data_IF_534166579342
#
_entry.id   IF_534166579342
#
_cell.length_a   1.000
_cell.length_b   1.000
_cell.length_c   1.000
_cell.angle_alpha   90.00
_cell.angle_beta   90.00
_cell.angle_gamma   90.00
#
_symmetry.space_group_name_H-M   'P 1'
#
loop_
_entity.id
_entity.type
_entity.pdbx_description
1 polymer ?
#
# COMPACT_ATOMS: atom_id res chain seq x y z
N UNK A 1 23.90 21.58 -20.97
CA UNK A 1 22.65 21.72 -21.64
C UNK A 1 21.65 22.85 -20.84
N UNK A 2 21.70 23.88 -21.59
CA UNK A 2 20.46 24.81 -20.92
C UNK A 2 19.52 24.64 -20.68
N UNK A 3 18.84 25.80 -20.40
CA UNK A 3 17.17 25.35 -20.47
C UNK A 3 16.51 26.04 -21.76
N UNK A 4 17.16 27.07 -22.52
CA UNK A 4 16.47 26.80 -23.79
C UNK A 4 16.63 25.81 -24.49
N UNK A 5 18.22 25.41 -24.41
CA UNK A 5 18.17 23.85 -25.14
C UNK A 5 17.17 23.06 -24.70
N UNK A 6 16.91 22.71 -23.83
CA UNK A 6 15.80 21.79 -22.96
C UNK A 6 14.30 21.88 -23.38
N UNK A 7 14.10 23.52 -23.19
CA UNK A 7 12.94 23.61 -23.82
C UNK A 7 12.75 23.12 -25.70
N UNK A 8 13.33 23.73 -26.41
CA UNK A 8 13.67 23.16 -27.85
C UNK A 8 14.06 21.72 -28.32
N UNK A 9 14.81 21.11 -27.34
CA UNK A 9 14.30 19.88 -27.43
C UNK A 9 12.77 18.95 -27.22
N UNK A 10 12.05 19.83 -26.40
CA UNK A 10 10.54 19.22 -25.96
C UNK A 10 9.44 19.28 -27.26
N UNK A 11 10.17 20.40 -28.29
CA UNK A 11 9.46 20.37 -29.39
C UNK A 11 8.69 18.71 -30.50
N UNK A 12 9.72 18.12 -30.33
CA UNK A 12 9.38 16.66 -31.15
C UNK A 12 9.45 15.65 -30.08
N UNK A 13 9.25 15.61 -29.08
CA UNK A 13 8.72 14.56 -27.89
C UNK A 13 8.29 15.25 -26.71
N UNK A 14 7.58 13.97 -26.09
CA UNK A 14 6.93 14.30 -24.68
C UNK A 14 8.08 13.94 -23.28
N UNK A 15 7.87 14.03 -22.10
CA UNK A 15 8.34 14.03 -21.06
C UNK A 15 7.23 12.71 -20.56
N UNK A 16 8.27 11.74 -19.72
CA UNK A 16 7.60 10.40 -19.23
C UNK A 16 7.16 10.79 -18.07
N UNK A 17 5.88 10.97 -18.13
CA UNK A 17 5.27 11.24 -16.86
C UNK A 17 4.57 12.51 -16.84
N UNK A 18 4.99 13.55 -17.40
CA UNK A 18 4.60 14.77 -17.33
C UNK A 18 4.13 15.37 -18.38
N UNK A 19 3.67 16.59 -18.33
CA UNK A 19 3.33 17.58 -20.02
C UNK A 19 3.50 18.86 -19.65
N UNK A 20 4.01 19.61 -20.52
CA UNK A 20 4.13 21.03 -20.57
C UNK A 20 3.65 21.64 -21.82
N UNK A 21 3.59 22.95 -22.06
CA UNK A 21 3.22 23.73 -23.25
C UNK A 21 4.24 23.80 -24.10
N UNK A 22 5.36 23.02 -24.28
CA UNK A 22 6.39 22.76 -25.22
C UNK A 22 6.80 21.29 -25.66
N UNK A 23 5.76 20.33 -24.54
CA UNK A 23 5.58 19.02 -25.22
C UNK A 23 5.59 19.12 -26.13
N UNK A 24 5.43 17.57 -27.44
CA UNK A 24 5.30 17.69 -28.49
C UNK A 24 3.60 17.24 -28.64
N UNK A 25 3.29 16.56 -27.27
CA UNK A 25 1.77 16.24 -27.63
C UNK A 25 0.44 17.55 -27.29
N UNK A 26 1.07 18.50 -26.29
CA UNK A 26 0.29 20.07 -26.02
C UNK A 26 0.59 20.76 -27.50
N UNK A 27 1.53 20.39 -27.78
CA UNK A 27 1.85 21.86 -29.31
C UNK A 27 0.91 21.21 -30.41
N UNK A 28 0.79 20.06 -30.57
CA UNK A 28 0.16 19.55 -31.61
C UNK A 28 -1.25 19.83 -31.42
N UNK A 29 -1.47 19.73 -30.22
CA UNK A 29 -3.10 20.45 -29.86
C UNK A 29 -3.15 21.57 -30.25
N UNK A 30 -2.76 22.58 -29.66
CA UNK A 30 -3.13 23.86 -29.83
C UNK A 30 -2.63 24.06 -31.77
N UNK A 31 -1.96 23.43 -32.50
CA UNK A 31 -1.73 23.53 -33.98
C UNK A 31 -3.59 22.96 -34.09
N UNK A 32 -3.93 21.99 -33.99
CA UNK A 32 -5.21 21.23 -34.22
C UNK A 32 -6.98 21.91 -33.70
N UNK A 33 -6.44 22.57 -33.02
CA UNK A 33 -7.52 23.59 -32.57
C UNK A 33 -7.25 25.39 -32.95
N UNK A 34 -6.48 25.63 -34.14
CA UNK A 34 -5.84 26.97 -34.35
C UNK A 34 -6.00 27.84 -32.83
N UNK A 35 -5.50 27.96 -31.57
CA UNK A 35 -5.49 28.06 -30.55
C UNK A 35 -4.26 28.85 -30.81
N UNK A 36 -4.37 30.51 -30.22
CA UNK A 36 -2.90 31.56 -30.53
C UNK A 36 -1.88 30.63 -28.68
N UNK A 37 -2.39 29.81 -28.05
CA UNK A 37 -1.36 29.01 -26.62
C UNK A 37 -2.28 27.99 -25.81
N UNK A 38 -1.64 27.70 -25.01
CA UNK A 38 -2.33 26.62 -24.20
C UNK A 38 -2.18 27.82 -22.66
N UNK A 39 -3.61 27.30 -22.07
CA UNK A 39 -3.84 28.11 -20.66
C UNK A 39 -3.64 26.82 -19.55
N UNK A 40 -2.31 26.44 -19.15
CA UNK A 40 -1.80 25.40 -18.56
C UNK A 40 -2.64 25.55 -17.08
N UNK A 41 -2.41 24.84 -16.55
CA UNK A 41 -2.42 24.90 -14.45
C UNK A 41 -1.06 24.02 -14.18
N UNK A 42 -0.61 23.99 -12.97
CA UNK A 42 0.16 22.50 -12.85
C UNK A 42 -0.31 21.46 -12.79
N UNK A 43 -1.39 21.06 -12.33
CA UNK A 43 -2.16 19.85 -12.61
C UNK A 43 -1.82 19.25 -13.73
N UNK A 44 -1.90 19.83 -15.02
CA UNK A 44 -1.42 19.85 -16.45
C UNK A 44 -0.22 19.16 -16.48
N UNK A 45 0.39 19.86 -16.02
CA UNK A 45 2.35 19.75 -16.32
C UNK A 45 2.30 18.58 -15.28
N UNK A 46 1.78 18.63 -14.46
CA UNK A 46 2.11 16.83 -12.81
C UNK A 46 1.13 15.98 -13.64
N UNK A 47 1.24 15.76 -14.56
CA UNK A 47 0.27 14.31 -15.11
C UNK A 47 0.92 14.08 -16.27
N UNK A 48 0.31 12.74 -16.84
CA UNK A 48 0.62 12.31 -18.05
C UNK A 48 0.31 13.17 -19.39
N UNK A 49 1.11 12.56 -20.62
CA UNK A 49 0.46 12.60 -21.57
C UNK A 49 -1.29 12.19 -22.17
N UNK A 50 -1.04 10.83 -21.47
CA UNK A 50 -1.67 9.75 -21.61
C UNK A 50 -3.04 10.01 -20.70
N UNK A 51 -3.03 10.95 -20.15
CA UNK A 51 -3.69 11.07 -18.56
C UNK A 51 -5.27 11.09 -19.10
N UNK A 52 -6.28 10.07 -18.24
CA UNK A 52 -7.22 10.45 -18.33
C UNK A 52 -7.85 10.30 -17.60
N UNK A 53 -9.71 11.20 -17.56
CA UNK A 53 -10.15 11.62 -16.27
C UNK A 53 -10.40 10.81 -15.63
N UNK A 54 -10.90 10.37 -14.18
CA UNK A 54 -11.13 9.14 -13.25
C UNK A 54 -12.76 9.32 -13.56
N UNK A 55 -13.16 10.58 -14.04
CA UNK A 55 -15.04 10.58 -13.92
C UNK A 55 -15.72 10.37 -15.01
N UNK A 56 -15.08 10.85 -15.99
CA UNK A 56 -15.61 11.00 -17.62
C UNK A 56 -14.55 10.00 -18.64
N UNK A 57 -13.56 9.33 -18.14
CA UNK A 57 -13.07 8.78 -18.95
C UNK A 57 -11.95 9.01 -19.94
N UNK A 58 -12.65 10.54 -20.24
CA UNK A 58 -11.81 11.79 -21.86
C UNK A 58 -10.27 11.76 -21.27
N UNK A 59 -9.58 11.62 -22.55
CA UNK A 59 -8.06 11.83 -22.49
C UNK A 59 -7.80 13.29 -22.49
N UNK A 60 -6.80 13.79 -22.16
CA UNK A 60 -6.33 15.54 -22.42
C UNK A 60 -6.88 15.69 -23.49
N UNK A 61 -6.81 15.30 -24.91
CA UNK A 61 -6.77 15.76 -26.42
C UNK A 61 -8.79 15.68 -26.31
N UNK A 62 -9.37 15.20 -25.20
CA UNK A 62 -10.87 14.97 -25.71
C UNK A 62 -11.35 16.21 -24.87
N UNK A 63 -10.82 16.68 -23.79
CA UNK A 63 -11.03 17.75 -22.91
C UNK A 63 -10.74 19.02 -23.01
N UNK A 64 -9.89 19.70 -23.80
CA UNK A 64 -9.50 20.75 -24.31
C UNK A 64 -10.93 21.61 -25.34
N UNK A 65 -10.57 22.47 -25.53
CA UNK A 65 -11.56 23.30 -26.11
C UNK A 65 -10.99 25.27 -26.10
N UNK A 66 -11.60 25.62 -26.96
CA UNK A 66 -10.97 27.10 -26.82
C UNK A 66 -12.19 28.16 -25.99
N UNK A 67 -11.08 28.84 -25.09
CA UNK A 67 -12.16 29.43 -24.42
C UNK A 67 -12.00 31.10 -24.94
N UNK A 68 -12.51 31.70 -24.57
CA UNK A 68 -13.00 33.28 -25.13
C UNK A 68 -11.92 34.12 -25.67
N UNK A 69 -11.05 33.90 -25.48
CA UNK A 69 -9.73 34.90 -26.00
C UNK A 69 -8.68 33.59 -26.88
N UNK A 70 -9.42 32.35 -27.15
CA UNK A 70 -8.57 31.34 -28.25
C UNK A 70 -7.50 30.73 -27.81
N UNK A 71 -7.60 30.95 -26.69
CA UNK A 71 -6.31 29.99 -25.81
C UNK A 71 -7.07 28.54 -25.41
N UNK A 72 -6.51 27.47 -25.19
CA UNK A 72 -6.39 25.82 -25.55
C UNK A 72 -6.82 25.70 -24.04
N UNK A 73 -7.81 25.06 -23.60
CA UNK A 73 -8.03 25.40 -22.03
C UNK A 73 -7.52 23.80 -21.59
N UNK A 74 -6.23 23.56 -20.83
CA UNK A 74 -5.51 22.89 -20.57
C UNK A 74 -5.40 23.01 -19.07
N UNK A 75 -6.71 22.60 -18.50
CA UNK A 75 -6.63 22.91 -17.07
C UNK A 75 -7.36 21.29 -16.41
N UNK A 76 -6.83 21.36 -15.18
CA UNK A 76 -7.35 20.02 -14.67
C UNK A 76 -7.20 20.24 -12.94
N UNK A 77 -8.06 20.11 -11.72
CA UNK A 77 -8.49 20.07 -10.65
C UNK A 77 -8.13 18.91 -9.82
N UNK A 78 -7.72 19.75 -8.31
CA UNK A 78 -8.24 18.49 -7.33
C UNK A 78 -8.99 18.94 -7.02
N UNK A 79 -10.31 17.60 -7.00
CA UNK A 79 -10.99 17.20 -6.75
C UNK A 79 -10.74 17.01 -5.00
N UNK A 80 -11.88 17.31 -4.21
CA UNK A 80 -11.23 16.68 -2.58
C UNK A 80 -12.48 16.48 -2.25
N UNK A 81 -13.03 15.88 -1.27
CA UNK A 81 -13.77 16.28 0.06
C UNK A 81 -13.56 17.14 1.00
N UNK A 82 -14.94 18.18 1.60
CA UNK A 82 -14.43 18.76 1.61
C UNK A 82 -14.22 19.51 3.86
N UNK A 83 -14.26 17.91 3.82
CA UNK A 83 -14.20 16.84 5.55
C UNK A 83 -13.20 18.52 6.28
N UNK A 84 -12.18 18.51 5.75
CA UNK A 84 -11.04 19.58 6.39
C UNK A 84 -11.40 21.02 6.89
N UNK A 85 -12.08 21.43 6.13
CA UNK A 85 -12.98 22.66 6.02
C UNK A 85 -14.29 22.90 6.94
N UNK A 86 -14.98 21.78 7.17
CA UNK A 86 -16.00 21.27 8.25
C UNK A 86 -15.26 21.53 9.81
N UNK A 87 -14.60 20.21 9.92
CA UNK A 87 -14.24 20.25 11.49
C UNK A 87 -12.98 21.31 12.04
N UNK A 88 -12.59 22.48 10.71
CA UNK A 88 -12.05 23.54 11.10
C UNK A 88 -12.61 24.52 11.71
N UNK A 89 -14.11 24.64 10.45
CA UNK A 89 -14.95 25.78 11.32
C UNK A 89 -15.72 25.43 12.03
N UNK A 90 -15.85 24.26 12.13
CA UNK A 90 -16.38 23.77 13.55
C UNK A 90 -15.82 24.22 14.96
N UNK A 91 -14.37 23.78 15.02
CA UNK A 91 -13.85 23.80 15.86
C UNK A 91 -13.31 25.32 16.47
N UNK A 92 -13.34 25.81 15.44
CA UNK A 92 -13.07 27.64 15.50
C UNK A 92 -14.43 27.75 15.90
N UNK A 93 -15.63 27.78 15.67
CA UNK A 93 -17.11 28.12 16.09
C UNK A 93 -16.89 27.43 17.65
N UNK A 94 -16.45 26.30 18.13
CA UNK A 94 -16.76 26.06 19.68
C UNK A 94 -15.71 26.44 20.29
N UNK A 95 -14.09 27.09 20.06
CA UNK A 95 -13.60 27.20 20.76
C UNK A 95 -13.62 29.06 20.88
N UNK A 96 -13.98 29.63 19.97
CA UNK A 96 -14.59 31.34 20.36
C UNK A 96 -15.95 30.95 20.66
N UNK A 97 -16.90 30.66 21.18
CA UNK A 97 -17.99 30.24 22.38
C UNK A 97 -18.08 29.86 22.90
N UNK A 98 -16.95 29.92 23.96
CA UNK A 98 -16.46 29.96 25.49
C UNK A 98 -15.44 31.23 25.80
N UNK A 99 -15.55 31.21 26.90
CA UNK A 99 -15.54 32.22 27.95
C UNK A 99 -14.18 31.88 28.40
N UNK A 100 -13.67 30.99 28.57
CA UNK A 100 -12.04 30.66 29.27
C UNK A 100 -11.27 30.12 27.67
N UNK A 101 -10.02 30.71 26.93
CA UNK A 101 -9.30 29.89 26.25
C UNK A 101 -8.45 28.81 26.47
N UNK A 102 -9.06 27.37 26.53
CA UNK A 102 -7.77 26.60 26.60
C UNK A 102 -7.47 25.89 25.26
N UNK A 103 -7.39 26.20 24.51
CA UNK A 103 -7.89 25.23 23.06
C UNK A 103 -6.62 26.28 22.27
N UNK A 104 -5.27 25.53 22.02
CA UNK A 104 -4.58 25.79 21.35
C UNK A 104 -3.95 25.40 19.55
N UNK A 105 -3.21 25.77 19.10
CA UNK A 105 -2.60 25.35 17.87
C UNK A 105 -2.83 24.05 17.91
N UNK A 106 -2.27 22.87 18.79
CA UNK A 106 -2.49 21.68 19.06
C UNK A 106 -3.80 21.06 19.10
N UNK A 107 -4.73 21.72 19.74
CA UNK A 107 -5.98 21.43 19.66
C UNK A 107 -6.56 21.49 18.24
N UNK A 108 -6.13 22.90 17.69
CA UNK A 108 -6.83 22.78 15.90
C UNK A 108 -6.10 21.70 15.22
N UNK A 109 -4.94 21.36 14.91
CA UNK A 109 -3.86 20.17 14.56
C UNK A 109 -4.87 18.91 14.69
N UNK A 110 -5.13 18.93 15.97
CA UNK A 110 -6.22 17.47 16.55
C UNK A 110 -7.24 17.29 15.63
N UNK A 111 -7.94 17.97 15.76
CA UNK A 111 -9.18 17.93 14.73
C UNK A 111 -8.76 18.24 13.55
N UNK A 112 -7.99 18.74 12.58
CA UNK A 112 -7.77 18.40 11.64
C UNK A 112 -7.32 17.26 10.72
N UNK A 113 -6.52 16.69 11.79
CA UNK A 113 -6.37 15.22 11.13
C UNK A 113 -7.14 14.40 11.75
N UNK A 114 -8.51 14.41 12.49
CA UNK A 114 -9.58 13.76 11.87
C UNK A 114 -10.42 13.71 10.59
N UNK A 115 -10.05 14.84 10.06
CA UNK A 115 -10.74 14.85 8.55
C UNK A 115 -10.54 14.45 7.81
N UNK A 116 -9.00 13.08 7.86
CA UNK A 116 -8.85 12.46 6.63
C UNK A 116 -9.72 11.27 7.23
N UNK A 117 -9.59 10.87 8.14
CA UNK A 117 -10.36 9.96 8.07
C UNK A 117 -12.13 9.83 8.29
N UNK A 118 -12.57 11.26 8.01
CA UNK A 118 -14.11 11.03 7.93
C UNK A 118 -14.74 11.93 6.25
N UNK A 119 -13.01 11.63 5.28
CA UNK A 119 -13.06 12.09 3.90
C UNK A 119 -13.50 10.66 3.65
N UNK A 120 -14.95 11.42 2.28
CA UNK A 120 -15.54 10.02 1.19
C UNK A 120 -14.33 9.39 0.58
N UNK A 121 -13.57 9.81 0.04
CA UNK A 121 -12.45 9.61 -0.88
C UNK A 121 -11.37 10.68 -1.03
N UNK A 122 -10.20 10.10 -1.44
CA UNK A 122 -9.11 11.09 -1.31
C UNK A 122 -8.92 11.88 -2.46
N UNK A 123 -8.15 12.57 -2.20
CA UNK A 123 -7.78 13.82 -3.09
C UNK A 123 -7.49 13.56 -4.70
N UNK A 124 -8.19 13.70 -5.50
CA UNK A 124 -8.14 13.18 -6.82
C UNK A 124 -8.12 13.95 -8.29
N UNK A 125 -7.16 13.99 -8.85
CA UNK A 125 -7.24 14.96 -10.22
C UNK A 125 -8.19 14.67 -10.83
N UNK A 126 -8.59 15.67 -11.59
CA UNK A 126 -10.07 15.50 -12.61
C UNK A 126 -10.03 16.88 -13.52
N UNK A 127 -10.90 16.41 -14.73
CA UNK A 127 -10.88 17.21 -15.55
C UNK A 127 -11.80 18.54 -14.89
N UNK A 128 -11.60 19.58 -15.81
CA UNK A 128 -12.35 21.05 -15.34
C UNK A 128 -13.99 20.86 -15.16
N UNK A 129 -14.38 20.34 -16.53
CA UNK A 129 -15.10 19.73 -16.53
C UNK A 129 -16.16 19.10 -15.55
N UNK A 130 -15.81 17.91 -14.75
CA UNK A 130 -16.67 17.34 -14.02
C UNK A 130 -16.11 17.99 -12.88
N UNK A 131 -15.45 18.87 -12.40
CA UNK A 131 -15.30 19.59 -11.26
C UNK A 131 -16.47 20.52 -11.54
N UNK A 132 -16.86 20.88 -12.49
CA UNK A 132 -18.25 22.44 -12.43
C UNK A 132 -19.42 21.04 -12.22
N UNK A 133 -19.07 20.05 -12.87
CA UNK A 133 -19.88 18.91 -12.93
C UNK A 133 -20.55 18.63 -11.56
N UNK A 134 -19.48 18.70 -10.38
CA UNK A 134 -19.79 18.20 -9.17
C UNK A 134 -20.65 19.78 -8.49
N UNK A 135 -20.25 21.01 -8.47
CA UNK A 135 -20.78 22.03 -8.08
C UNK A 135 -22.31 22.61 -8.60
N UNK A 136 -22.27 21.90 -9.95
CA UNK A 136 -23.46 22.18 -10.60
C UNK A 136 -24.77 20.80 -10.24
N UNK A 137 -24.41 19.73 -10.06
CA UNK A 137 -24.98 18.63 -9.42
C UNK A 137 -25.28 19.09 -8.11
N UNK A 138 -24.60 19.57 -7.10
CA UNK A 138 -24.72 20.00 -5.84
C UNK A 138 -26.20 21.43 -5.44
N UNK A 139 -25.99 22.50 -6.80
CA UNK A 139 -27.23 23.24 -6.71
C UNK A 139 -28.61 22.67 -7.11
N UNK A 140 -28.42 21.83 -7.95
CA UNK A 140 -29.54 20.96 -8.39
C UNK A 140 -30.61 20.15 -7.75
N UNK A 141 -29.32 19.27 -6.52
CA UNK A 141 -29.82 17.95 -5.24
C UNK A 141 -30.21 19.28 -4.19
N UNK A 142 -29.72 20.43 -3.90
CA UNK A 142 -29.58 21.61 -2.62
C UNK A 142 -28.91 20.52 -2.01
N UNK A 143 -27.38 20.09 -2.16
CA UNK A 143 -26.45 19.29 -1.52
C UNK A 143 -26.47 20.38 -0.67
N UNK A 144 -25.43 20.22 1.01
CA UNK A 144 -24.70 20.76 1.94
C UNK A 144 -23.51 21.11 1.27
N UNK A 145 -23.37 22.77 1.62
CA UNK A 145 -22.18 23.30 1.28
C UNK A 145 -20.57 22.47 0.89
N UNK A 146 -20.52 21.99 2.34
CA UNK A 146 -19.49 21.19 2.32
C UNK A 146 -19.30 19.57 1.59
N UNK A 147 -20.95 19.30 1.16
CA UNK A 147 -20.73 18.14 0.36
C UNK A 147 -19.86 17.90 -0.69
N UNK A 148 -19.24 17.41 -1.89
CA UNK A 148 -18.75 16.88 -2.88
C UNK A 148 -19.34 15.23 -3.25
N UNK A 149 -19.21 15.13 -4.53
CA UNK A 149 -19.49 13.70 -5.09
C UNK A 149 -18.08 13.43 -5.10
N UNK A 150 -18.20 12.05 -4.85
CA UNK A 150 -17.05 11.39 -5.25
C UNK A 150 -16.59 11.03 -6.95
N UNK A 151 -15.37 11.24 -7.14
CA UNK A 151 -15.18 10.07 -8.75
C UNK A 151 -15.89 9.73 -9.26
N UNK A 152 -16.45 8.68 -8.60
CA UNK A 152 -17.16 7.46 -8.99
C UNK A 152 -18.64 8.10 -8.91
N UNK A 153 -19.48 8.68 -8.24
CA UNK A 153 -20.81 9.79 -8.25
C UNK A 153 -20.81 9.99 -9.38
N UNK A 154 -19.37 10.97 -9.84
CA UNK A 154 -19.74 12.14 -10.72
C UNK A 154 -20.01 11.72 -11.96
N UNK A 155 -19.50 9.96 -12.02
CA UNK A 155 -19.27 9.19 -13.49
C UNK A 155 -20.58 8.68 -13.84
N UNK A 156 -21.81 8.64 -12.56
CA UNK A 156 -22.76 7.87 -13.11
C UNK A 156 -23.93 9.12 -13.46
N UNK A 157 -23.62 10.65 -13.17
CA UNK A 157 -24.41 11.13 -13.47
C UNK A 157 -23.92 12.42 -14.78
N UNK A 158 -22.74 12.38 -15.26
CA UNK A 158 -22.15 13.04 -16.01
C UNK A 158 -22.36 12.04 -17.21
N UNK A 159 -22.91 12.93 -18.52
CA UNK A 159 -23.24 12.78 -19.67
C UNK A 159 -21.58 13.64 -20.59
N UNK A 160 -20.71 12.96 -21.07
CA UNK A 160 -19.84 13.84 -21.73
C UNK A 160 -19.57 13.07 -23.45
N UNK A 161 -19.24 14.34 -23.93
CA UNK A 161 -18.69 14.02 -25.56
C UNK A 161 -17.24 15.10 -25.07
N UNK A 162 -16.42 14.92 -26.60
CA UNK A 162 -14.94 15.02 -26.79
C UNK A 162 -15.35 16.52 -26.79
N UNK A 163 -14.55 17.53 -26.54
CA UNK A 163 -14.07 19.29 -26.42
C UNK A 163 -15.48 19.80 -26.04
N UNK A 164 -16.13 19.38 -25.40
CA UNK A 164 -17.32 20.07 -25.15
C UNK A 164 -17.73 20.24 -23.50
N UNK A 165 -18.83 21.06 -22.57
CA UNK A 165 -19.22 20.90 -21.60
C UNK A 165 -19.52 19.55 -21.11
N UNK A 166 -19.65 19.03 -19.77
CA UNK A 166 -20.40 17.88 -19.39
C UNK A 166 -21.82 18.80 -19.14
N UNK A 167 -22.90 17.67 -19.54
CA UNK A 167 -24.27 17.85 -19.56
C UNK A 167 -24.46 16.88 -17.89
N UNK A 168 -25.50 17.05 -17.13
CA UNK A 168 -26.05 16.97 -16.34
C UNK A 168 -26.96 15.98 -16.09
N UNK A 169 -26.89 14.37 -15.58
CA UNK A 169 -28.08 13.73 -15.97
C UNK A 169 -28.83 14.16 -14.45
N UNK A 170 -29.97 14.84 -14.40
CA UNK A 170 -30.59 15.19 -13.07
C UNK A 170 -31.01 14.06 -12.30
N UNK A 171 -31.66 13.31 -12.80
CA UNK A 171 -32.56 12.07 -12.30
C UNK A 171 -31.12 11.10 -11.17
N UNK A 172 -30.23 11.04 -12.09
CA UNK A 172 -29.13 10.03 -11.36
C UNK A 172 -28.73 11.15 -10.49
N UNK A 173 -28.13 12.29 -10.67
CA UNK A 173 -27.81 13.30 -9.86
C UNK A 173 -28.51 13.30 -8.25
N UNK A 174 -30.05 13.20 -8.33
CA UNK A 174 -30.91 13.18 -7.39
C UNK A 174 -31.07 11.29 -6.77
N UNK A 175 -30.73 10.47 -7.46
CA UNK A 175 -30.48 9.38 -6.81
C UNK A 175 -29.34 9.03 -6.40
N UNK A 176 -27.81 9.50 -6.85
CA UNK A 176 -26.66 9.23 -5.95
C UNK A 176 -26.66 10.12 -5.29
N UNK A 177 -27.10 11.45 -4.80
CA UNK A 177 -27.54 12.27 -3.86
C UNK A 177 -28.25 11.35 -2.55
N UNK A 178 -29.57 10.94 -2.43
CA UNK A 178 -29.83 9.95 -1.25
C UNK A 178 -29.48 9.28 -1.09
N UNK A 179 -28.65 8.08 -1.93
CA UNK A 179 -28.09 7.10 -1.63
C UNK A 179 -26.52 7.24 -0.64
N UNK A 180 -25.98 8.35 -1.04
CA UNK A 180 -25.07 9.16 0.03
C UNK A 180 -25.02 10.12 1.10
N UNK A 181 -26.58 10.23 1.21
CA UNK A 181 -26.75 11.60 2.07
C UNK A 181 -27.12 11.04 3.30
N UNK A 182 -27.42 9.79 3.73
CA UNK A 182 -27.11 9.45 4.76
C UNK A 182 -25.79 9.23 5.74
N UNK A 183 -25.18 8.80 5.12
CA UNK A 183 -23.75 8.63 5.13
C UNK A 183 -22.24 9.91 5.46
N UNK A 184 -23.00 10.82 4.60
CA UNK A 184 -22.94 12.33 4.74
C UNK A 184 -23.23 12.90 6.49
N UNK A 185 -24.59 12.59 6.74
CA UNK A 185 -24.61 12.90 8.25
C UNK A 185 -24.39 12.45 9.03
N UNK A 186 -23.62 11.25 8.77
CA UNK A 186 -22.97 10.84 10.15
C UNK A 186 -21.50 10.84 10.22
N UNK A 187 -21.22 11.26 8.97
CA UNK A 187 -19.57 12.38 8.89
C UNK A 187 -19.86 13.23 9.45
N UNK A 188 -20.90 14.20 9.44
CA UNK A 188 -20.82 15.72 10.06
C UNK A 188 -20.65 15.78 11.35
N UNK A 189 -21.54 14.42 11.88
CA UNK A 189 -21.86 14.24 13.22
C UNK A 189 -20.54 13.65 14.26
N UNK A 190 -19.47 13.29 13.37
CA UNK A 190 -18.32 12.39 13.58
C UNK A 190 -17.67 14.31 13.70
N UNK A 191 -17.48 14.66 12.67
CA UNK A 191 -16.97 15.73 12.57
C UNK A 191 -17.27 16.88 14.04
N UNK A 192 -18.32 17.30 14.03
CA UNK A 192 -18.78 18.08 15.17
C UNK A 192 -18.27 17.77 16.47
N UNK A 193 -18.40 16.12 17.04
CA UNK A 193 -17.69 15.47 18.15
C UNK A 193 -16.15 15.35 18.29
N UNK A 194 -15.52 15.77 17.08
CA UNK A 194 -13.75 15.61 17.07
C UNK A 194 -14.10 17.20 17.31
N UNK A 195 -14.46 17.96 17.12
CA UNK A 195 -14.16 19.85 16.97
C UNK A 195 -14.19 19.78 18.25
N UNK A 196 -15.48 19.34 19.05
CA UNK A 196 -16.23 19.54 20.67
C UNK A 196 -15.08 19.44 21.65
N UNK A 197 -14.28 17.89 21.24
CA UNK A 197 -13.42 17.21 21.84
C UNK A 197 -12.11 18.50 21.97
N UNK A 198 -11.73 18.43 20.55
CA UNK A 198 -10.67 19.18 20.76
C UNK A 198 -10.41 20.83 21.37
N UNK A 199 -11.71 21.61 21.31
CA UNK A 199 -11.92 22.66 21.86
C UNK A 199 -12.04 22.51 23.43
N UNK A 200 -12.21 21.38 24.00
CA UNK A 200 -12.47 21.28 24.82
C UNK A 200 -10.78 20.87 25.33
N UNK A 201 -9.63 20.50 24.81
CA UNK A 201 -8.60 20.03 25.08
C UNK A 201 -8.96 18.72 26.17
N UNK A 202 -10.11 18.16 25.97
CA UNK A 202 -10.21 16.45 26.75
C UNK A 202 -8.97 15.59 26.44
N UNK A 203 -7.81 15.21 26.93
CA UNK A 203 -6.38 14.68 26.60
C UNK A 203 -6.36 13.39 25.56
N UNK A 204 -6.97 13.49 24.39
CA UNK A 204 -7.04 12.77 23.38
C UNK A 204 -5.57 12.44 22.37
N UNK A 205 -4.75 13.77 22.63
CA UNK A 205 -3.54 13.91 21.44
C UNK A 205 -2.48 14.73 22.03
N UNK A 206 -1.35 13.85 22.31
CA UNK A 206 -0.20 14.56 23.02
C UNK A 206 0.56 14.46 21.64
N UNK A 207 1.38 15.70 21.48
CA UNK A 207 2.34 15.56 20.12
C UNK A 207 3.51 15.24 21.01
N UNK A 208 4.48 14.90 20.31
CA UNK A 208 6.03 14.69 20.96
C UNK A 208 6.22 15.98 20.17
N UNK A 209 7.71 16.18 21.71
CA UNK A 209 8.39 16.95 20.76
C UNK A 209 9.08 16.99 19.82
N UNK A 210 9.65 15.99 19.50
CA UNK A 210 10.67 15.68 18.53
C UNK A 210 9.72 14.30 17.73
N UNK A 211 9.07 14.43 16.82
CA UNK A 211 8.79 13.69 15.67
C UNK A 211 9.60 12.90 14.96
N UNK A 212 9.21 11.68 14.29
CA UNK A 212 9.92 11.11 13.35
C UNK A 212 10.12 10.97 12.10
N UNK A 213 9.54 12.05 11.49
CA UNK A 213 9.73 12.45 10.66
C UNK A 213 10.47 13.63 10.14
N UNK A 214 10.80 14.62 11.32
CA UNK A 214 11.49 15.50 11.75
C UNK A 214 13.20 14.88 11.64
N UNK A 215 13.48 13.90 12.60
CA UNK A 215 14.44 13.21 12.71
C UNK A 215 15.08 12.56 11.45
N UNK A 216 13.76 11.88 10.45
CA UNK A 216 14.14 11.84 9.35
C UNK A 216 14.86 12.73 8.22
N UNK A 217 13.85 14.29 8.27
CA UNK A 217 14.37 14.97 7.72
C UNK A 217 16.21 15.49 7.53
N UNK A 218 16.15 15.84 9.28
CA UNK A 218 17.19 16.06 9.84
C UNK A 218 18.46 14.89 9.21
N UNK A 219 17.94 14.03 9.20
CA UNK A 219 18.84 12.48 9.02
C UNK A 219 19.78 12.87 7.69
N UNK A 220 18.49 12.98 6.82
CA UNK A 220 18.56 13.04 5.24
C UNK A 220 19.55 14.29 5.00
N UNK A 221 19.63 15.41 5.50
CA UNK A 221 20.49 16.20 5.06
C UNK A 221 21.99 15.68 5.35
N UNK A 222 22.15 15.17 7.05
CA UNK A 222 23.37 14.78 7.55
C UNK A 222 23.82 13.72 6.85
N UNK A 223 23.49 12.56 6.12
CA UNK A 223 23.77 11.56 5.09
C UNK A 223 23.61 12.29 3.96
N UNK A 224 23.64 13.69 3.61
CA UNK A 224 24.01 13.82 2.03
C UNK A 224 25.80 14.72 2.72
N UNK A 225 25.53 15.29 3.53
CA UNK A 225 26.50 16.30 4.29
C UNK A 225 27.16 15.16 4.43
N UNK A 226 27.72 13.76 4.92
CA UNK A 226 28.61 13.09 5.42
C UNK A 226 28.77 12.33 3.83
N UNK A 227 28.32 12.42 2.84
CA UNK A 227 28.29 11.27 1.50
C UNK A 227 27.67 10.39 1.25
N UNK A 228 26.94 9.84 2.82
CA UNK A 228 26.00 8.53 2.83
C UNK A 228 25.45 8.45 1.36
N UNK A 229 24.78 9.32 1.47
CA UNK A 229 24.03 9.21 -0.44
C UNK A 229 24.17 8.70 -1.56
N UNK A 230 25.82 9.02 -1.65
CA UNK A 230 26.68 8.42 -2.88
C UNK A 230 26.60 7.18 -2.71
N UNK A 231 26.85 6.65 -1.53
CA UNK A 231 27.26 5.25 -1.35
C UNK A 231 26.21 4.60 -0.99
N UNK A 232 24.77 4.69 -0.86
CA UNK A 232 23.76 4.32 -0.74
C UNK A 232 22.55 5.56 -0.55
N UNK A 233 21.72 5.39 -2.08
CA UNK A 233 20.79 6.75 -2.17
C UNK A 233 19.28 6.09 -1.89
N UNK A 234 19.42 5.27 -1.06
CA UNK A 234 18.06 4.35 -1.09
C UNK A 234 17.86 4.52 0.66
N UNK A 235 19.39 3.31 1.62
CA UNK A 235 19.43 3.04 2.73
C UNK A 235 20.54 3.70 3.68
N UNK A 236 20.98 4.73 3.36
CA UNK A 236 22.21 5.21 4.16
C UNK A 236 22.20 5.12 5.56
N UNK A 237 21.20 4.70 6.20
CA UNK A 237 21.37 4.06 7.80
C UNK A 237 22.23 2.80 7.82
N UNK A 238 21.99 1.85 6.96
CA UNK A 238 22.19 0.72 6.83
C UNK A 238 23.68 0.34 7.15
N UNK A 239 24.31 1.33 6.04
CA UNK A 239 25.96 1.41 6.25
C UNK A 239 26.53 1.50 7.94
N UNK A 240 25.62 1.99 8.96
CA UNK A 240 25.95 2.51 10.06
C UNK A 240 25.58 1.68 11.16
N UNK A 241 24.77 0.35 10.95
CA UNK A 241 24.99 -0.70 11.78
C UNK A 241 24.56 -1.78 11.64
N UNK A 242 24.51 -2.91 12.09
CA UNK A 242 24.35 -4.48 11.65
C UNK A 242 22.92 -4.80 11.54
N UNK A 243 22.67 -4.78 10.53
CA UNK A 243 21.44 -5.03 10.38
C UNK A 243 20.84 -6.50 10.26
N UNK A 244 22.12 -7.26 10.42
CA UNK A 244 21.53 -8.43 11.17
C UNK A 244 21.31 -8.50 12.96
N UNK A 245 20.21 -8.32 13.36
CA UNK A 245 20.08 -8.70 14.50
C UNK A 245 21.00 -10.11 14.56
N UNK A 246 21.45 -10.03 15.95
CA UNK A 246 22.22 -10.97 16.69
C UNK A 246 21.27 -12.62 17.20
N UNK A 247 21.37 -13.25 16.12
CA UNK A 247 20.39 -14.50 16.20
C UNK A 247 20.41 -15.40 16.92
N UNK A 248 21.14 -15.34 18.29
CA UNK A 248 21.60 -16.43 19.16
C UNK A 248 22.13 -17.69 18.58
N UNK A 249 22.07 -18.50 19.49
CA UNK A 249 22.73 -20.12 18.78
C UNK A 249 21.46 -20.63 18.20
N UNK A 250 22.48 -21.17 17.01
CA UNK A 250 21.37 -21.62 15.56
C UNK A 250 20.59 -22.35 16.03
N UNK A 251 20.49 -23.80 16.95
CA UNK A 251 19.57 -24.26 17.66
C UNK A 251 18.20 -23.95 18.30
N UNK A 252 18.65 -22.72 18.70
CA UNK A 252 17.34 -22.12 19.47
C UNK A 252 16.40 -21.90 18.46
N UNK A 253 16.07 -21.94 17.75
CA UNK A 253 14.35 -22.03 16.92
C UNK A 253 13.66 -23.44 17.48
N UNK A 254 14.49 -24.45 17.40
CA UNK A 254 14.21 -25.33 18.01
C UNK A 254 13.95 -25.97 18.95
N UNK A 255 14.51 -25.33 20.28
CA UNK A 255 15.08 -25.11 21.58
C UNK A 255 13.42 -24.08 22.11
N UNK A 256 12.34 -23.54 21.06
CA UNK A 256 11.53 -22.64 21.74
C UNK A 256 10.35 -23.40 21.90
N UNK A 257 9.48 -23.53 23.12
CA UNK A 257 8.56 -23.83 24.16
C UNK A 257 7.45 -23.28 23.22
N UNK A 258 7.10 -23.69 21.90
CA UNK A 258 5.84 -22.84 21.22
C UNK A 258 4.24 -23.40 22.16
N UNK A 259 3.66 -22.85 22.83
CA UNK A 259 2.04 -23.12 22.82
C UNK A 259 1.37 -23.74 22.37
N UNK A 260 0.34 -24.73 23.09
CA UNK A 260 -0.83 -25.50 21.84
C UNK A 260 -1.92 -24.37 22.01
N UNK A 261 -2.47 -24.48 20.73
CA UNK A 261 -3.58 -23.22 20.67
C UNK A 261 -4.84 -24.72 20.52
N UNK A 262 -5.35 -24.54 21.51
CA UNK A 262 -6.48 -24.98 21.77
C UNK A 262 -8.04 -24.21 21.20
N UNK A 263 -8.10 -23.36 20.84
CA UNK A 263 -9.44 -22.89 20.14
C UNK A 263 -9.19 -22.76 18.82
N UNK A 264 -9.99 -22.96 18.21
CA UNK A 264 -10.35 -23.22 17.07
C UNK A 264 -10.67 -22.46 15.97
N UNK A 265 -10.15 -21.79 15.15
CA UNK A 265 -11.37 -20.90 14.45
C UNK A 265 -13.01 -21.11 14.04
N UNK A 266 -13.65 -20.19 14.48
CA UNK A 266 -14.80 -19.99 14.24
C UNK A 266 -14.89 -19.79 12.63
N UNK A 267 -16.55 -20.11 12.49
CA UNK A 267 -16.42 -19.61 11.26
C UNK A 267 -16.88 -18.42 10.28
N UNK A 268 -17.09 -17.78 11.57
CA UNK A 268 -17.06 -15.98 11.25
C UNK A 268 -15.58 -15.47 11.58
N UNK A 269 -14.58 -16.07 12.58
CA UNK A 269 -13.23 -15.65 12.03
C UNK A 269 -12.89 -16.00 10.76
N UNK A 270 -13.03 -17.76 10.53
CA UNK A 270 -12.82 -17.89 9.24
C UNK A 270 -12.97 -16.73 7.99
N UNK A 271 -14.57 -16.64 7.86
CA UNK A 271 -14.82 -15.67 7.09
C UNK A 271 -13.94 -14.39 6.63
N UNK A 272 -13.93 -13.91 7.36
CA UNK A 272 -13.12 -12.71 8.18
C UNK A 272 -11.69 -13.08 7.37
N UNK A 273 -11.06 -13.75 7.82
CA UNK A 273 -9.25 -13.85 7.25
C UNK A 273 -9.44 -14.34 5.76
N UNK A 274 -10.78 -14.89 5.51
CA UNK A 274 -10.79 -15.16 3.94
C UNK A 274 -10.61 -13.48 3.20
N UNK A 275 -11.50 -12.61 3.76
CA UNK A 275 -12.10 -11.52 2.90
C UNK A 275 -10.89 -10.84 3.28
N UNK A 276 -10.08 -10.62 3.95
CA UNK A 276 -9.07 -9.55 3.96
C UNK A 276 -8.08 -9.73 3.99
N UNK A 277 -7.59 -11.26 4.13
CA UNK A 277 -6.10 -12.33 3.78
C UNK A 277 -6.63 -13.55 3.04
N UNK A 278 -7.47 -13.79 2.17
CA UNK A 278 -7.85 -15.09 1.61
C UNK A 278 -6.83 -15.47 0.33
N UNK A 279 -5.61 -14.97 0.26
CA UNK A 279 -4.98 -15.21 -1.40
C UNK A 279 -4.60 -16.68 -1.24
N UNK A 280 -4.26 -17.46 -0.07
CA UNK A 280 -3.60 -18.60 0.36
C UNK A 280 -5.16 -19.27 0.32
N UNK A 281 -5.73 -19.37 0.67
CA UNK A 281 -6.97 -19.60 1.20
C UNK A 281 -7.70 -19.97 0.01
N UNK A 282 -7.61 -19.30 -1.13
CA UNK A 282 -8.37 -19.31 -2.74
C UNK A 282 -7.86 -19.76 -3.26
N UNK A 283 -6.73 -20.09 -3.57
CA UNK A 283 -5.56 -20.63 -4.23
C UNK A 283 -5.47 -22.29 -4.23
N UNK A 284 -5.88 -22.54 -3.35
CA UNK A 284 -5.87 -24.39 -2.54
C UNK A 284 -6.90 -24.90 -2.44
N UNK A 285 -7.16 -25.69 -3.20
CA UNK A 285 -8.83 -26.47 -3.28
C UNK A 285 -8.66 -27.09 -1.24
N UNK A 286 -10.27 -27.51 -1.17
CA UNK A 286 -10.38 -28.43 0.07
C UNK A 286 -9.15 -29.79 0.12
N UNK A 287 -8.94 -30.51 -0.72
CA UNK A 287 -8.26 -31.59 -1.11
C UNK A 287 -6.66 -31.27 -0.87
N UNK A 288 -6.41 -30.03 -0.63
CA UNK A 288 -4.64 -29.71 -0.19
C UNK A 288 -4.59 -30.10 0.91
N UNK A 289 -3.43 -30.81 1.10
CA UNK A 289 -3.01 -31.37 2.06
C UNK A 289 -1.29 -31.05 2.15
N UNK A 290 -0.74 -30.48 3.36
CA UNK A 290 0.85 -29.91 3.13
C UNK A 290 1.31 -31.44 3.35
N UNK A 291 2.29 -31.79 2.36
CA UNK A 291 3.15 -32.87 1.66
C UNK A 291 3.99 -33.33 2.80
N UNK A 292 4.64 -32.49 3.89
CA UNK A 292 5.61 -32.99 5.17
C UNK A 292 4.34 -33.14 6.26
N UNK A 293 3.52 -32.28 6.75
CA UNK A 293 3.10 -32.62 7.76
C UNK A 293 1.45 -33.40 7.80
N UNK A 294 0.99 -32.92 6.62
CA UNK A 294 -0.31 -34.38 6.10
C UNK A 294 -1.56 -33.39 6.89
N UNK A 295 -1.11 -32.20 7.45
CA UNK A 295 -2.08 -31.47 8.10
C UNK A 295 -3.34 -31.28 6.83
N UNK A 296 -4.10 -30.69 6.93
CA UNK A 296 -5.15 -29.95 5.88
C UNK A 296 -5.10 -28.56 5.89
N UNK A 297 -5.42 -28.28 4.96
CA UNK A 297 -5.91 -26.51 4.71
C UNK A 297 -6.26 -25.97 5.74
N UNK A 298 -6.99 -26.31 6.80
CA UNK A 298 -8.27 -25.62 7.74
C UNK A 298 -7.43 -25.97 9.22
N UNK A 299 -6.19 -27.08 9.02
CA UNK A 299 -5.29 -26.94 10.11
C UNK A 299 -4.22 -26.52 10.19
N UNK A 300 -3.91 -26.43 9.26
CA UNK A 300 -2.61 -25.15 9.11
C UNK A 300 -3.32 -23.69 9.55
N UNK A 301 -4.58 -23.37 10.04
CA UNK A 301 -5.12 -22.13 10.31
C UNK A 301 -4.42 -22.28 11.61
N UNK A 302 -3.51 -20.69 12.17
CA UNK A 302 -3.20 -20.81 13.74
C UNK A 302 -3.12 -19.41 13.85
N UNK A 303 -2.92 -18.89 14.89
CA UNK A 303 -2.63 -17.37 15.49
C UNK A 303 -1.13 -16.96 15.30
N UNK A 304 -1.03 -15.34 14.65
CA UNK A 304 0.27 -14.93 14.63
C UNK A 304 0.56 -13.91 15.99
N UNK A 305 1.47 -12.98 16.38
CA UNK A 305 1.48 -12.20 17.07
C UNK A 305 0.68 -10.75 16.46
N UNK A 306 0.99 -10.70 15.27
CA UNK A 306 0.52 -9.83 14.66
C UNK A 306 -1.55 -10.13 14.03
N UNK A 307 -1.66 -10.99 14.05
CA UNK A 307 -3.22 -11.11 13.49
C UNK A 307 -3.72 -12.62 14.07
N UNK A 308 -4.93 -12.48 14.85
CA UNK A 308 -6.26 -13.67 15.04
C UNK A 308 -5.87 -15.08 14.57
N UNK A 309 -5.86 -15.13 13.11
CA UNK A 309 -5.44 -15.95 12.28
C UNK A 309 -4.65 -15.98 11.46
N UNK A 310 -3.93 -16.63 10.58
CA UNK A 310 -3.19 -16.96 9.58
C UNK A 310 -2.91 -18.13 8.86
N UNK A 311 -3.04 -18.00 7.12
CA UNK A 311 -2.54 -19.23 6.76
C UNK A 311 -2.10 -18.74 5.84
N UNK A 312 -0.82 -19.68 5.34
CA UNK A 312 -0.01 -19.29 4.58
C UNK A 312 0.67 -20.38 3.97
N UNK A 313 0.38 -20.77 2.96
CA UNK A 313 1.11 -22.10 1.88
C UNK A 313 2.26 -21.50 1.46
N UNK A 314 3.77 -21.82 1.00
CA UNK A 314 4.70 -21.25 0.55
C UNK A 314 5.47 -22.49 -0.58
N UNK A 315 6.00 -22.39 -1.42
CA UNK A 315 7.41 -22.94 -2.04
C UNK A 315 8.08 -22.54 -2.00
N UNK A 316 9.35 -23.45 -1.74
CA UNK A 316 10.89 -22.85 -2.19
C UNK A 316 11.60 -24.12 -2.26
N UNK A 317 12.94 -24.39 -2.74
CA UNK A 317 13.77 -25.41 -3.06
C UNK A 317 14.33 -25.91 -2.30
N UNK A 318 13.84 -27.18 -2.29
CA UNK A 318 14.60 -28.39 -1.14
C UNK A 318 15.41 -29.17 -2.21
N UNK A 319 16.19 -30.23 -1.57
CA UNK A 319 17.75 -30.55 -1.92
C UNK A 319 16.93 -31.94 -2.54
N UNK A 320 17.06 -32.17 -4.10
CA UNK A 320 16.89 -33.27 -5.06
C UNK A 320 18.27 -33.54 -5.48
N UNK A 321 18.82 -34.93 -5.43
CA UNK A 321 19.37 -35.90 -6.12
C UNK A 321 19.69 -35.74 -7.72
N UNK A 322 18.94 -35.06 -8.33
CA UNK A 322 19.06 -34.62 -9.89
C UNK A 322 19.13 -33.44 -10.22
N UNK A 323 20.07 -33.08 -11.31
CA UNK A 323 20.76 -31.90 -11.23
C UNK A 323 19.96 -30.58 -10.62
N UNK A 324 20.44 -30.10 -9.85
CA UNK A 324 19.36 -28.19 -10.09
C UNK A 324 18.83 -27.39 -10.98
N UNK A 325 17.52 -28.13 -11.30
CA UNK A 325 16.71 -27.21 -11.87
C UNK A 325 16.22 -26.52 -10.36
N UNK A 326 16.99 -25.07 -10.35
CA UNK A 326 16.62 -24.01 -9.62
C UNK A 326 15.35 -23.68 -9.77
N UNK A 327 14.44 -24.18 -10.41
CA UNK A 327 12.88 -24.48 -11.03
C UNK A 327 12.36 -25.33 -10.09
N UNK A 328 13.05 -26.73 -9.31
CA UNK A 328 12.58 -27.49 -8.68
C UNK A 328 12.06 -27.03 -7.05
N UNK A 329 10.77 -26.28 -7.54
CA UNK A 329 10.04 -25.76 -6.27
C UNK A 329 9.37 -27.29 -5.93
N UNK A 330 9.88 -27.29 -4.50
CA UNK A 330 8.98 -28.46 -3.94
C UNK A 330 7.32 -28.11 -3.84
N UNK A 331 6.56 -29.15 -3.72
CA UNK A 331 5.47 -29.01 -3.40
C UNK A 331 4.99 -27.72 -2.42
N UNK A 332 4.07 -26.77 -2.46
CA UNK A 332 3.82 -25.63 -1.50
C UNK A 332 3.07 -26.31 -0.30
N UNK A 333 4.25 -26.32 0.82
CA UNK A 333 3.72 -26.38 2.10
C UNK A 333 3.00 -25.55 2.99
N UNK A 334 2.53 -25.83 3.97
CA UNK A 334 2.57 -25.03 4.88
C UNK A 334 3.24 -24.21 5.76
N UNK A 335 3.06 -22.94 5.94
CA UNK A 335 4.01 -22.02 6.27
C UNK A 335 5.39 -22.43 7.85
N UNK A 336 4.59 -23.40 8.47
CA UNK A 336 5.67 -24.04 9.67
C UNK A 336 6.62 -25.30 9.46
N UNK A 337 5.90 -26.06 8.18
CA UNK A 337 7.51 -26.44 7.27
C UNK A 337 8.19 -25.96 6.60
N UNK A 338 7.87 -24.87 6.02
CA UNK A 338 8.44 -24.07 5.35
C UNK A 338 9.58 -23.57 6.15
N UNK A 339 8.97 -22.58 7.10
CA UNK A 339 10.01 -22.28 8.19
C UNK A 339 10.82 -23.09 8.74
N UNK A 340 10.51 -24.61 8.88
CA UNK A 340 11.18 -25.54 9.58
C UNK A 340 12.47 -26.00 8.77
N UNK A 341 11.81 -26.16 7.01
CA UNK A 341 12.72 -26.13 6.01
C UNK A 341 14.01 -25.34 6.24
N UNK A 342 14.04 -23.96 6.40
CA UNK A 342 14.56 -22.47 6.00
C UNK A 342 15.78 -23.08 7.80
N UNK A 343 15.30 -22.81 8.76
CA UNK A 343 15.63 -22.99 9.46
C UNK A 343 16.82 -23.87 9.73
N UNK A 344 16.36 -25.51 9.21
CA UNK A 344 17.34 -26.64 10.10
C UNK A 344 18.15 -26.52 8.51
N UNK A 345 17.85 -25.93 7.14
CA UNK A 345 18.97 -25.33 6.15
C UNK A 345 19.67 -24.31 6.72
N UNK A 346 19.81 -23.48 7.86
CA UNK A 346 20.45 -22.14 8.22
C UNK A 346 21.76 -23.37 9.07
N UNK A 347 20.99 -23.94 9.78
CA UNK A 347 21.77 -25.05 10.64
C UNK A 347 22.77 -25.95 9.95
N UNK A 348 22.56 -26.45 8.97
CA UNK A 348 23.13 -27.26 8.38
C UNK A 348 24.55 -26.04 7.60
N UNK A 349 24.11 -25.04 6.91
CA UNK A 349 24.75 -24.32 6.44
C UNK A 349 25.90 -23.57 7.08
N UNK A 350 25.35 -23.07 8.47
CA UNK A 350 26.42 -23.05 9.49
C UNK A 350 28.01 -23.62 10.09
N UNK A 351 26.89 -25.24 9.92
CA UNK A 351 28.09 -26.27 10.10
C UNK A 351 28.81 -26.37 9.09
N UNK A 352 28.97 -26.42 8.14
CA UNK A 352 29.57 -26.35 7.13
C UNK A 352 30.41 -25.40 6.80
N UNK A 353 30.06 -23.84 6.70
CA UNK A 353 31.00 -22.75 6.66
C UNK A 353 30.93 -22.49 5.43
N UNK A 354 29.93 -22.85 4.52
CA UNK A 354 29.56 -22.47 3.51
C UNK A 354 28.62 -21.30 3.45
N UNK A 355 28.25 -20.94 2.20
CA UNK A 355 27.06 -19.53 2.12
C UNK A 355 25.83 -20.35 1.14
N UNK A 356 24.89 -20.09 1.01
CA UNK A 356 23.85 -20.56 0.20
C UNK A 356 22.86 -19.32 0.29
N UNK A 357 21.76 -19.15 -1.15
CA UNK A 357 21.14 -17.94 -0.70
C UNK A 357 19.76 -18.71 -0.63
N UNK A 358 19.36 -19.90 -0.91
CA UNK A 358 18.47 -20.64 -0.33
C UNK A 358 18.77 -21.62 0.48
N UNK A 359 18.75 -21.46 1.98
CA UNK A 359 18.93 -22.70 3.06
C UNK A 359 18.16 -24.12 2.95
N UNK A 360 16.65 -23.77 2.68
CA UNK A 360 16.25 -24.85 2.27
C UNK A 360 16.51 -25.65 1.33
N UNK A 361 17.30 -25.34 0.65
CA UNK A 361 17.80 -25.99 -0.68
C UNK A 361 19.11 -27.02 -0.07
N UNK A 362 18.96 -27.61 0.99
CA UNK A 362 19.99 -28.68 1.21
C UNK A 362 19.19 -29.52 2.24
N UNK A 363 18.08 -29.37 2.34
CA UNK A 363 17.12 -30.31 3.25
C UNK A 363 16.36 -30.89 2.33
N UNK A 364 16.21 -32.47 2.34
CA UNK A 364 15.36 -33.05 1.41
C UNK A 364 13.64 -33.32 2.48
N UNK A 365 12.92 -33.11 1.64
CA UNK A 365 11.19 -33.34 1.75
C UNK A 365 11.07 -34.88 3.40
N UNK A 366 11.78 -35.48 2.68
CA UNK A 366 11.95 -36.86 3.39
C UNK A 366 12.91 -36.81 4.59
N UNK A 367 13.63 -36.15 4.94
CA UNK A 367 14.05 -35.44 6.08
C UNK A 367 13.51 -34.80 6.99
N UNK A 368 12.81 -33.82 6.55
CA UNK A 368 11.67 -32.48 6.58
C UNK A 368 10.79 -33.86 7.72
N UNK A 369 9.98 -34.34 7.27
CA UNK A 369 8.84 -35.30 7.42
C UNK A 369 9.34 -36.26 8.81
N UNK A 370 10.68 -36.38 8.90
CA UNK A 370 11.28 -37.25 9.77
C UNK A 370 11.07 -36.51 11.44
N UNK A 371 11.18 -35.17 11.31
CA UNK A 371 11.91 -34.47 12.48
C UNK A 371 10.39 -33.59 12.76
N UNK A 372 9.45 -33.26 12.25
CA UNK A 372 8.26 -32.06 11.87
C UNK A 372 7.58 -33.01 13.24
N UNK A 373 6.75 -32.78 14.06
CA UNK A 373 5.80 -32.93 15.17
C UNK A 373 4.66 -31.79 14.61
N UNK A 374 3.51 -32.63 13.44
CA UNK A 374 2.74 -32.00 13.40
C UNK A 374 1.24 -31.19 14.18
N UNK A 375 1.23 -30.23 14.57
CA UNK A 375 -0.07 -29.87 16.05
C UNK A 375 -1.31 -29.23 15.32
N UNK A 376 -2.28 -29.46 15.26
CA UNK A 376 -3.37 -28.43 14.56
C UNK A 376 -3.71 -27.18 15.28
N UNK A 377 -3.91 -26.49 14.48
CA UNK A 377 -3.91 -24.61 14.70
C UNK A 377 -2.32 -24.22 15.30
N UNK A 378 -1.41 -24.86 15.58
CA UNK A 378 -0.15 -24.78 16.04
C UNK A 378 1.11 -24.53 15.38
N UNK A 379 2.02 -23.70 16.36
CA UNK A 379 3.37 -24.48 15.42
C UNK A 379 3.97 -25.72 15.23
N UNK A 380 4.62 -26.05 15.03
CA UNK A 380 5.15 -27.60 14.74
C UNK A 380 6.27 -27.74 16.21
N UNK A 381 6.17 -28.95 16.71
CA UNK A 381 7.19 -29.12 17.32
C UNK A 381 8.35 -30.67 16.85
N UNK A 382 9.68 -30.49 17.04
CA UNK A 382 10.74 -30.95 16.54
C UNK A 382 10.96 -32.37 17.41
N UNK A 383 11.32 -33.37 16.97
CA UNK A 383 11.90 -34.26 17.54
C UNK A 383 13.93 -33.71 17.32
N UNK A 384 14.37 -33.19 18.36
CA UNK A 384 15.79 -32.83 18.57
C UNK A 384 16.45 -33.27 18.51
N UNK A 385 16.86 -34.78 19.42
CA UNK A 385 17.73 -35.83 19.13
C UNK A 385 17.76 -36.08 17.36
N UNK A 386 16.95 -36.39 16.50
CA UNK A 386 16.92 -36.92 15.23
C UNK A 386 17.45 -35.17 14.41
N UNK A 387 17.21 -34.54 14.73
CA UNK A 387 17.50 -33.68 13.94
C UNK A 387 19.12 -33.40 14.49
N UNK A 388 19.66 -33.56 15.38
CA UNK A 388 21.13 -33.48 15.77
C UNK A 388 22.18 -34.77 15.12
N UNK A 389 21.09 -36.26 14.82
CA UNK A 389 21.73 -37.43 13.95
C UNK A 389 21.83 -37.38 12.63
N UNK A 390 20.80 -35.92 12.15
CA UNK A 390 20.53 -35.99 10.57
C UNK A 390 21.66 -34.92 10.03
N UNK A 391 22.07 -33.70 11.03
CA UNK A 391 22.73 -32.64 10.81
C UNK A 391 23.91 -33.24 9.80
N UNK A 392 24.87 -33.84 10.68
CA UNK A 392 26.02 -34.53 10.36
C UNK A 392 25.97 -35.05 8.84
N UNK A 393 25.15 -35.71 8.74
CA UNK A 393 25.14 -36.78 7.21
C UNK A 393 24.30 -35.31 6.02
N UNK A 394 23.68 -34.58 6.36
CA UNK A 394 23.30 -33.48 5.21
C UNK A 394 24.25 -32.69 5.42
N UNK A 395 25.11 -32.27 6.32
CA UNK A 395 26.49 -30.82 5.92
C UNK A 395 27.46 -31.90 4.93
N UNK A 396 27.59 -33.35 5.11
CA UNK A 396 28.59 -34.23 3.88
C UNK A 396 27.52 -34.16 2.82
N UNK A 397 26.47 -34.68 2.83
CA UNK A 397 25.66 -34.71 1.50
C UNK A 397 25.78 -33.15 0.58
N UNK A 398 25.84 -31.90 1.65
CA UNK A 398 26.09 -30.70 0.66
C UNK A 398 27.33 -30.48 0.40
N UNK A 399 28.50 -30.57 1.05
CA UNK A 399 29.75 -30.25 0.83
C UNK A 399 29.98 -31.57 -0.25
N UNK A 400 30.16 -32.71 -0.68
CA UNK A 400 30.52 -33.46 -1.68
C UNK A 400 28.91 -33.28 -3.09
N UNK A 401 28.28 -32.38 -2.72
CA UNK A 401 27.53 -31.69 -4.01
C UNK A 401 28.16 -30.64 -4.31
N UNK A 402 28.56 -30.14 -3.75
CA UNK A 402 29.67 -28.66 -4.22
C UNK A 402 30.84 -28.86 -5.08
N UNK A 403 31.51 -29.90 -4.39
CA UNK A 403 32.38 -30.81 -4.98
C UNK A 403 32.34 -31.21 -6.22
N UNK A 404 31.16 -31.61 -6.69
CA UNK A 404 30.62 -32.10 -7.56
C UNK A 404 29.92 -31.05 -8.78
N UNK A 405 29.70 -29.75 -8.33
CA UNK A 405 29.02 -28.70 -9.47
C UNK A 405 30.93 -28.10 -9.01
N UNK A 406 31.76 -28.43 -8.70
CA UNK A 406 32.87 -26.83 -9.20
C UNK A 406 33.83 -27.94 -10.09
N UNK A 407 33.56 -28.85 -10.75
CA UNK A 407 34.05 -29.70 -11.97
C UNK A 407 32.42 -29.27 -12.81
#
# INVERSE_FOLDING_TARGET
MTFNDFRESLKDKDLKGLDSEFTYSTRRLVALFSAEGAHLNRWWVMTPVDWFCPCCKRTKGQIVRLNKNNYLTCQLHEHHDHMEEVVKTLFEKYAIARNQQIADELSERFAIKSAFSLSAYDKTIVCFDCNKADADAKKIVKAHNYFSFSPKEISEFVISSPNHEHKINEEIAKQVWERVQPIFHIRMEMAEKFAMIAAEKKDWYQPSLETSKQIERRSKWLFEYNGLLELDKYEPEKILYNTEHFKGKNNSWRLKNNPVIMKRPSAQELSHLISTRGKYWERYDDSWRCPCCDRKKYECVRPSNKNTWVLEIKSAPLFSDTILEINNRAEPMCVDCMNTALELGREVIKESGKTLDFPSSVVRLSELKKVVIARVHSKHLFKNDVIDQLIPSMVKRFLSFLEKTKN
#
